data_IF_028427250858
#
_entry.id   IF_028427250858
#
_cell.length_a   1.000
_cell.length_b   1.000
_cell.length_c   1.000
_cell.angle_alpha   90.00
_cell.angle_beta   90.00
_cell.angle_gamma   90.00
#
_symmetry.space_group_name_H-M   'P 1'
#
loop_
_entity.id
_entity.type
_entity.pdbx_description
1 polymer ?
#
# COMPACT_ATOMS: atom_id res chain seq x y z
N UNK A 1 2.83 -9.61 9.90
CA UNK A 1 3.62 -9.15 8.98
C UNK A 1 4.56 -10.34 7.93
N UNK A 2 3.91 -10.44 6.58
CA UNK A 2 4.11 -11.92 5.89
C UNK A 2 5.88 -11.88 5.43
N UNK A 3 6.36 -12.73 6.30
CA UNK A 3 7.75 -12.73 6.05
C UNK A 3 8.34 -13.62 5.08
N UNK A 4 8.35 -13.04 3.88
CA UNK A 4 8.97 -13.38 2.37
C UNK A 4 10.28 -13.19 2.60
N UNK A 5 10.90 -14.37 3.18
CA UNK A 5 11.97 -14.82 3.53
C UNK A 5 13.46 -14.46 2.08
N UNK A 6 12.70 -14.61 1.26
CA UNK A 6 13.56 -14.96 -0.61
C UNK A 6 12.46 -14.05 -1.43
N UNK A 7 12.69 -13.11 -2.15
CA UNK A 7 11.73 -12.42 -3.41
C UNK A 7 11.45 -13.70 -4.00
N UNK A 8 10.13 -13.13 -4.69
CA UNK A 8 9.33 -14.43 -5.61
C UNK A 8 8.81 -13.43 -6.88
N UNK A 9 8.88 -14.96 -7.77
CA UNK A 9 8.75 -13.95 -9.53
C UNK A 9 7.43 -15.24 -10.12
N UNK A 10 6.36 -14.30 -10.08
CA UNK A 10 5.53 -15.11 -10.90
C UNK A 10 5.89 -14.26 -12.51
N UNK A 11 5.57 -15.23 -13.54
CA UNK A 11 5.77 -14.99 -14.66
C UNK A 11 4.35 -15.06 -15.69
N UNK A 12 3.76 -14.06 -16.06
CA UNK A 12 2.61 -14.40 -17.07
C UNK A 12 3.00 -14.98 -18.34
N UNK A 13 1.79 -15.19 -19.39
CA UNK A 13 1.94 -16.25 -20.26
C UNK A 13 3.15 -15.19 -21.64
N UNK A 14 3.19 -14.07 -21.04
CA UNK A 14 3.41 -12.93 -22.44
C UNK A 14 4.93 -12.33 -22.06
N UNK A 15 5.64 -13.26 -21.12
CA UNK A 15 7.20 -12.37 -20.68
C UNK A 15 6.71 -11.30 -19.61
N UNK A 16 5.70 -10.64 -19.17
CA UNK A 16 5.56 -9.61 -18.17
C UNK A 16 5.71 -10.80 -16.48
N UNK A 17 6.44 -10.19 -15.71
CA UNK A 17 7.20 -10.56 -14.53
C UNK A 17 6.82 -9.43 -13.46
N UNK A 18 6.10 -10.15 -12.93
CA UNK A 18 6.26 -9.40 -11.17
C UNK A 18 7.22 -9.48 -10.25
N UNK A 19 8.04 -8.93 -9.79
CA UNK A 19 9.27 -8.90 -8.26
C UNK A 19 8.81 -8.52 -7.20
N UNK A 20 7.97 -9.13 -5.91
CA UNK A 20 8.25 -8.65 -4.90
C UNK A 20 9.33 -9.15 -3.60
N UNK A 21 9.13 -7.94 -3.14
CA UNK A 21 10.09 -8.16 -1.86
C UNK A 21 9.82 -7.11 -0.64
N UNK A 22 10.11 -7.76 0.34
CA UNK A 22 10.07 -6.93 2.24
C UNK A 22 11.15 -5.63 1.64
N UNK A 23 12.04 -5.56 0.85
CA UNK A 23 13.52 -4.79 1.16
C UNK A 23 13.08 -3.47 -0.24
N UNK A 24 13.72 -3.07 0.14
CA UNK A 24 14.18 -1.59 -1.06
C UNK A 24 14.50 -2.59 -2.44
N UNK A 25 14.21 -1.70 -3.95
CA UNK A 25 14.83 -2.69 -5.01
C UNK A 25 16.57 -1.93 -5.41
N UNK A 26 17.18 -2.25 -5.70
CA UNK A 26 18.58 -1.08 -5.98
C UNK A 26 18.02 -0.75 -7.64
N UNK A 27 18.64 0.55 -7.90
CA UNK A 27 18.81 1.79 -8.92
C UNK A 27 19.15 0.15 -10.27
N UNK A 28 19.84 -0.48 -10.29
CA UNK A 28 20.05 -1.26 -11.22
C UNK A 28 18.98 -2.42 -11.72
N UNK A 29 18.00 -2.53 -10.60
CA UNK A 29 17.18 -3.71 -10.73
C UNK A 29 15.90 -2.87 -11.54
N UNK A 30 15.84 -1.56 -10.84
CA UNK A 30 14.91 -0.65 -11.22
C UNK A 30 14.95 -0.14 -12.63
N UNK A 31 16.13 0.16 -13.34
CA UNK A 31 16.77 -0.18 -14.95
C UNK A 31 16.31 -1.10 -15.36
N UNK A 32 16.72 -2.16 -15.33
CA UNK A 32 16.73 -3.38 -15.27
C UNK A 32 14.68 -3.72 -15.95
N UNK A 33 14.24 -3.53 -14.63
CA UNK A 33 12.52 -4.01 -14.61
C UNK A 33 12.08 -3.26 -15.82
N UNK A 34 12.27 -2.10 -15.75
CA UNK A 34 11.81 -0.54 -16.85
C UNK A 34 11.91 -1.34 -18.32
N UNK A 35 12.84 -2.04 -19.02
CA UNK A 35 13.35 -2.79 -19.97
C UNK A 35 12.76 -4.37 -20.40
N UNK A 36 12.66 -4.82 -19.36
CA UNK A 36 11.99 -6.05 -19.58
C UNK A 36 10.22 -6.10 -19.62
N UNK A 37 9.48 -5.29 -19.48
CA UNK A 37 7.78 -5.23 -18.77
C UNK A 37 8.16 -6.12 -17.54
N UNK A 38 8.76 -5.92 -16.64
CA UNK A 38 8.81 -5.89 -15.17
C UNK A 38 8.07 -5.14 -14.46
N UNK A 39 7.31 -5.92 -13.37
CA UNK A 39 6.65 -5.01 -12.21
C UNK A 39 7.63 -5.20 -10.70
N UNK A 40 8.32 -4.46 -10.36
CA UNK A 40 8.29 -4.48 -9.18
C UNK A 40 7.85 -3.67 -7.91
N UNK A 41 7.61 -4.59 -7.01
CA UNK A 41 6.61 -4.06 -5.92
C UNK A 41 7.63 -4.97 -4.73
N UNK A 42 8.09 -3.38 -3.87
CA UNK A 42 8.71 -3.51 -2.94
C UNK A 42 7.91 -2.94 -1.55
N UNK A 43 8.45 -3.52 -0.22
CA UNK A 43 7.88 -3.73 0.98
C UNK A 43 6.54 -2.56 1.41
N UNK A 44 7.46 -1.54 0.74
CA UNK A 44 6.24 0.02 1.15
C UNK A 44 4.97 -0.26 -0.09
N UNK A 45 5.32 -0.09 -1.34
CA UNK A 45 3.69 -1.00 -2.09
C UNK A 45 2.93 -1.66 -2.26
N UNK A 46 4.02 -2.96 -1.57
CA UNK A 46 3.22 -3.71 -0.97
C UNK A 46 2.45 -3.64 0.11
N UNK A 47 2.78 -3.12 1.32
CA UNK A 47 1.58 -2.74 2.38
C UNK A 47 0.59 -1.78 2.08
N UNK A 48 1.09 -0.78 0.90
CA UNK A 48 -0.09 0.17 0.58
C UNK A 48 -1.07 -0.66 -0.12
N UNK A 49 -0.63 -1.67 -0.69
CA UNK A 49 -1.58 -2.97 -1.48
C UNK A 49 -2.12 -3.09 -1.08
N UNK A 50 -1.61 -3.95 0.35
CA UNK A 50 -2.31 -4.72 1.55
C UNK A 50 -3.66 -4.07 2.15
N UNK A 51 -3.40 -2.82 2.25
CA UNK A 51 -4.25 -2.21 3.36
C UNK A 51 -5.40 -1.35 2.28
N UNK A 52 -5.43 -1.12 0.93
CA UNK A 52 -5.90 -0.34 -0.02
C UNK A 52 -7.42 -1.50 -0.55
N UNK A 53 -6.59 -2.91 -0.43
CA UNK A 53 -7.33 -3.67 -0.94
C UNK A 53 -7.86 -4.92 0.30
N UNK A 54 -8.00 -4.20 1.38
CA UNK A 54 -7.89 -4.67 2.65
C UNK A 54 -7.35 -6.29 2.67
N UNK A 55 -6.68 -6.45 1.98
CA UNK A 55 -5.78 -8.12 1.28
C UNK A 55 -4.67 -8.56 3.27
N UNK A 56 -4.54 -9.78 3.69
CA UNK A 56 -4.55 -9.97 5.09
C UNK A 56 -3.71 -8.81 5.89
N UNK A 57 -4.63 -8.06 5.93
CA UNK A 57 -4.73 -7.03 7.35
C UNK A 57 -6.06 -7.10 8.08
N UNK A 58 -5.94 -6.67 9.03
CA UNK A 58 -7.11 -6.25 10.20
C UNK A 58 -7.40 -4.97 10.74
N UNK A 59 -8.75 -4.50 10.65
CA UNK A 59 -8.59 -3.49 11.48
C UNK A 59 -8.24 -3.82 13.03
N UNK A 60 -7.34 -2.65 13.53
CA UNK A 60 -7.27 -2.78 14.98
C UNK A 60 -7.76 -1.90 16.36
N UNK A 61 -8.64 -0.87 15.53
CA UNK A 61 -9.10 0.17 15.69
C UNK A 61 -9.39 1.28 15.02
N UNK A 62 -10.58 2.04 15.37
CA UNK A 62 -11.42 2.88 14.61
C UNK A 62 -11.04 4.38 15.04
N UNK A 63 -10.64 5.30 14.61
CA UNK A 63 -10.28 6.68 15.10
C UNK A 63 -11.53 7.31 14.42
N UNK A 64 -12.80 8.53 15.10
CA UNK A 64 -13.17 9.11 14.64
C UNK A 64 -12.92 10.68 14.78
N UNK A 65 -11.90 11.60 13.81
CA UNK A 65 -11.92 12.93 13.95
C UNK A 65 -13.33 13.93 13.85
N UNK A 66 -13.15 14.46 14.78
CA UNK A 66 -14.83 15.55 15.01
C UNK A 66 -14.05 16.92 14.59
N UNK A 67 -14.92 17.81 14.04
CA UNK A 67 -14.48 18.74 14.18
C UNK A 67 -16.28 20.03 14.57
N UNK A 68 -15.89 20.94 15.51
CA UNK A 68 -16.78 21.00 16.54
C UNK A 68 -17.52 22.36 15.10
N UNK A 69 -19.06 21.53 15.06
CA UNK A 69 -19.61 22.07 14.27
C UNK A 69 -20.26 23.96 14.63
N UNK A 70 -19.88 24.43 14.15
CA UNK A 70 -19.80 25.82 14.54
C UNK A 70 -21.33 26.78 14.45
N UNK A 71 -21.53 26.29 13.32
CA UNK A 71 -23.15 26.48 12.83
C UNK A 71 -24.05 26.09 13.56
N UNK A 72 -24.35 24.94 14.18
CA UNK A 72 -25.57 24.30 15.11
C UNK A 72 -24.53 24.89 16.61
N UNK A 73 -23.62 25.45 16.86
CA UNK A 73 -22.95 25.76 17.89
C UNK A 73 -23.63 27.22 18.33
N UNK A 74 -23.62 28.09 17.24
CA UNK A 74 -24.26 29.38 17.56
C UNK A 74 -26.17 29.52 17.34
N UNK A 75 -26.61 28.45 17.55
CA UNK A 75 -27.96 28.12 17.17
C UNK A 75 -28.26 27.78 18.74
N UNK A 76 -27.21 27.50 19.20
CA UNK A 76 -27.71 27.53 20.96
C UNK A 76 -27.54 28.59 21.90
N UNK A 77 -26.83 29.43 21.55
CA UNK A 77 -26.92 30.46 21.82
C UNK A 77 -28.01 31.67 22.46
N UNK A 78 -28.83 31.53 21.22
CA UNK A 78 -29.86 32.27 20.84
C UNK A 78 -30.89 32.12 21.93
N UNK A 79 -31.28 31.15 22.81
CA UNK A 79 -31.91 30.90 23.97
C UNK A 79 -31.43 31.72 25.41
#
# INVERSE_FOLDING_TARGET
>A
MVLIKRGFRLAGKQGHGIFVTTSRFSQKAKDYADNHHIILVDGVKLANLMIKHNFCVSTRKTFEIKTIDTDALLEYQDE
#
